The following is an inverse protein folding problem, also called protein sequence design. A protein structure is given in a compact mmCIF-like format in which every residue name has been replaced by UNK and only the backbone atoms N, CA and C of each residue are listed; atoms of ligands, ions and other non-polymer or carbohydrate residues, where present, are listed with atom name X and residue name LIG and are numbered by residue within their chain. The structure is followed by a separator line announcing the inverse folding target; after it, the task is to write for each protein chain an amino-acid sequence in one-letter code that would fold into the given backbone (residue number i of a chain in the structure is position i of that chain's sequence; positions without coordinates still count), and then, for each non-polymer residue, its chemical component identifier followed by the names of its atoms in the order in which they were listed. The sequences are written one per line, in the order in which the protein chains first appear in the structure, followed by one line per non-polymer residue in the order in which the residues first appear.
data_IF_465121962055
#
_entry.id   IF_465121962055
#
_cell.length_a   1.000
_cell.length_b   1.000
_cell.length_c   1.000
_cell.angle_alpha   90.00
_cell.angle_beta   90.00
_cell.angle_gamma   90.00
#
_symmetry.space_group_name_H-M   'P 1'
#
loop_
_entity.id
_entity.type
_entity.pdbx_description
1 polymer ?
#
# COMPACT_ATOMS: atom_id res chain seq x y z
N UNK A 1 10.17 -1.84 -6.70
CA UNK A 1 11.10 -2.59 -7.35
C UNK A 1 11.53 -4.04 -7.05
N UNK A 2 11.75 -4.47 -5.98
CA UNK A 2 11.68 -6.27 -5.45
C UNK A 2 10.29 -6.48 -5.82
N UNK A 3 9.46 -6.37 -5.73
CA UNK A 3 8.04 -7.01 -5.72
C UNK A 3 7.75 -6.89 -7.38
N UNK A 4 8.11 -6.14 -8.12
CA UNK A 4 7.95 -5.95 -9.58
C UNK A 4 8.65 -7.36 -10.74
N UNK A 5 10.11 -7.25 -9.91
CA UNK A 5 11.46 -8.83 -10.38
C UNK A 5 10.20 -10.06 -10.19
N UNK A 6 9.74 -10.49 -8.40
CA UNK A 6 9.00 -11.22 -8.26
C UNK A 6 7.80 -11.22 -9.01
N UNK A 7 7.09 -10.85 -9.26
CA UNK A 7 5.91 -10.61 -10.41
C UNK A 7 6.22 -10.96 -11.68
N UNK A 8 7.65 -10.10 -12.20
CA UNK A 8 7.56 -10.70 -13.69
C UNK A 8 8.65 -11.71 -14.07
N UNK A 9 9.46 -11.53 -13.14
CA UNK A 9 10.81 -12.73 -13.37
C UNK A 9 10.55 -13.91 -12.61
N UNK A 10 10.29 -13.46 -11.50
CA UNK A 10 10.01 -15.14 -10.49
C UNK A 10 8.47 -15.57 -10.53
N UNK A 11 7.53 -15.26 -11.57
CA UNK A 11 5.97 -15.49 -12.02
C UNK A 11 5.29 -15.94 -10.59
N UNK A 12 5.74 -14.77 -9.49
CA UNK A 12 5.05 -15.29 -7.95
C UNK A 12 4.27 -13.71 -7.84
N UNK A 13 2.87 -13.89 -7.38
CA UNK A 13 2.37 -12.99 -6.18
C UNK A 13 2.34 -13.28 -5.09
N UNK A 14 2.97 -12.25 -4.80
CA UNK A 14 2.98 -12.33 -2.46
C UNK A 14 1.76 -12.69 -1.88
N UNK A 15 0.35 -11.86 -1.98
CA UNK A 15 -0.56 -12.15 -1.41
C UNK A 15 -1.00 -11.69 0.22
N UNK A 16 0.43 -11.52 0.27
CA UNK A 16 0.40 -10.45 2.36
C UNK A 16 1.14 -9.78 2.05
N UNK A 17 1.62 -8.69 1.23
CA UNK A 17 2.53 -7.82 1.87
C UNK A 17 1.48 -7.05 3.26
N UNK A 18 2.92 -6.61 3.86
CA UNK A 18 2.42 -6.04 5.03
C UNK A 18 4.09 -5.32 5.53
N UNK A 19 3.49 -4.35 6.91
CA UNK A 19 4.65 -3.92 7.36
C UNK A 19 5.60 -4.48 8.09
N UNK A 20 5.36 -5.94 8.38
CA UNK A 20 6.59 -7.05 9.20
C UNK A 20 7.08 -7.54 7.91
N UNK A 21 6.76 -7.84 6.46
CA UNK A 21 7.02 -8.53 5.64
C UNK A 21 8.34 -7.56 4.44
N UNK A 22 8.08 -6.40 4.66
CA UNK A 22 9.18 -5.27 4.35
C UNK A 22 10.40 -4.56 5.59
N UNK A 23 11.19 -5.68 5.21
CA UNK A 23 12.81 -5.19 5.72
C UNK A 23 13.49 -3.89 4.85
N UNK A 24 13.83 -2.56 5.69
CA UNK A 24 14.61 -1.94 5.44
C UNK A 24 15.76 -1.82 5.82
N UNK A 25 16.66 -1.80 4.79
CA UNK A 25 18.26 -2.14 5.32
C UNK A 25 18.90 -0.72 5.92
N UNK A 26 19.93 -1.20 6.39
CA UNK A 26 20.61 0.56 6.88
C UNK A 26 21.46 0.94 5.86
N UNK A 27 21.21 2.13 5.16
CA UNK A 27 22.16 2.66 4.02
C UNK A 27 23.71 2.91 4.31
N UNK A 28 24.24 2.84 5.18
CA UNK A 28 25.45 2.61 5.80
C UNK A 28 26.18 1.16 5.06
N UNK A 29 25.13 0.12 4.83
CA UNK A 29 25.80 -1.39 4.95
C UNK A 29 24.98 -1.94 3.94
N UNK A 30 24.30 -1.09 3.17
CA UNK A 30 23.33 -1.52 1.61
C UNK A 30 23.60 -0.59 0.75
N UNK A 31 24.76 -0.01 0.61
CA UNK A 31 24.69 0.88 -0.94
C UNK A 31 23.56 2.00 -0.54
N UNK A 32 23.31 2.07 0.10
CA UNK A 32 21.82 3.44 0.50
C UNK A 32 20.77 2.90 0.59
N UNK A 33 19.52 3.40 0.70
CA UNK A 33 17.99 2.84 0.84
C UNK A 33 17.78 1.66 0.46
N UNK A 34 18.08 0.52 0.87
CA UNK A 34 17.37 -0.83 -0.17
C UNK A 34 16.13 -1.02 0.77
N UNK A 35 15.75 -2.30 0.48
CA UNK A 35 14.84 -2.62 0.94
C UNK A 35 14.45 -4.15 0.55
N UNK A 36 14.25 -5.39 1.57
CA UNK A 36 13.73 -6.71 0.96
C UNK A 36 12.32 -6.98 1.39
N UNK A 37 11.42 -7.75 0.35
CA UNK A 37 10.13 -8.81 0.97
C UNK A 37 10.84 -9.90 0.90
N UNK A 38 9.96 -10.41 2.05
CA UNK A 38 10.26 -11.33 2.77
C UNK A 38 9.01 -12.20 2.81
N UNK A 39 8.78 -13.30 3.39
CA UNK A 39 7.62 -14.20 3.83
C UNK A 39 6.65 -14.38 2.54
N UNK A 40 7.14 -15.69 2.07
CA UNK A 40 6.52 -15.81 0.62
C UNK A 40 5.73 -17.27 1.13
N UNK A 41 5.51 -17.42 2.36
CA UNK A 41 4.47 -18.41 2.56
C UNK A 41 3.09 -18.78 1.87
N UNK A 42 2.05 -18.03 2.08
CA UNK A 42 1.10 -17.18 1.62
C UNK A 42 1.15 -16.90 -0.47
N UNK A 43 2.66 -17.27 -0.92
CA UNK A 43 2.58 -16.82 -2.09
C UNK A 43 1.98 -17.63 -3.00
N UNK A 44 1.80 -17.38 -4.54
CA UNK A 44 1.41 -18.07 -5.37
C UNK A 44 2.18 -17.95 -6.74
N UNK A 45 2.35 -19.03 -7.56
CA UNK A 45 2.96 -18.87 -9.04
C UNK A 45 1.69 -18.56 -9.72
N UNK A 46 1.52 -17.41 -10.30
CA UNK A 46 0.87 -16.60 -10.88
C UNK A 46 -0.15 -17.28 -12.19
N UNK A 47 0.41 -18.39 -12.77
CA UNK A 47 -0.20 -19.33 -13.31
C UNK A 47 -0.44 -20.90 -13.43
N UNK A 48 -0.56 -21.22 -11.75
CA UNK A 48 -0.80 -21.80 -11.47
C UNK A 48 -2.67 -22.00 -11.51
N UNK A 49 -2.84 -23.47 -11.65
CA UNK A 49 -4.31 -23.44 -11.53
C UNK A 49 -5.17 -22.77 -10.28
N UNK A 50 -6.29 -22.32 -10.83
CA UNK A 50 -7.08 -21.80 -9.59
C UNK A 50 -7.42 -23.23 -8.63
N UNK A 51 -7.21 -23.10 -7.66
CA UNK A 51 -7.15 -24.05 -6.30
C UNK A 51 -8.49 -24.08 -5.97
N UNK A 52 -9.51 -23.20 -6.28
CA UNK A 52 -10.97 -23.76 -6.23
C UNK A 52 -11.41 -22.44 -5.40
N UNK A 53 -10.43 -22.59 -4.17
CA UNK A 53 -10.96 -21.68 -2.87
C UNK A 53 -10.36 -20.48 -2.67
N UNK A 54 -11.71 -19.71 -2.92
CA UNK A 54 -11.09 -17.98 -2.46
C UNK A 54 -10.18 -18.02 -1.30
N UNK A 55 -9.25 -17.57 -1.87
CA UNK A 55 -8.26 -17.74 -0.38
C UNK A 55 -8.35 -16.11 0.09
N UNK A 56 -8.93 -15.84 0.96
CA UNK A 56 -8.63 -14.52 1.95
C UNK A 56 -7.62 -14.99 2.45
N UNK A 57 -6.46 -14.56 2.41
CA UNK A 57 -5.24 -14.79 2.96
C UNK A 57 -4.45 -12.86 2.76
N UNK A 58 -3.83 -13.27 3.92
CA UNK A 58 -2.86 -12.08 4.55
C UNK A 58 -3.02 -11.18 5.16
N UNK A 59 -2.79 -9.62 5.80
CA UNK A 59 -3.32 -9.00 7.09
C UNK A 59 -4.26 -8.06 6.59
N UNK A 60 -5.25 -8.06 7.15
CA UNK A 60 -6.62 -7.88 6.62
C UNK A 60 -6.21 -5.61 6.97
N UNK A 61 -5.85 -5.56 7.47
CA UNK A 61 -5.41 -3.62 7.63
C UNK A 61 -4.49 -3.71 5.93
N UNK A 62 -3.80 -4.41 5.72
CA UNK A 62 -3.39 -4.25 4.24
C UNK A 62 -4.39 -5.19 2.80
N UNK A 63 -5.18 -5.96 3.27
CA UNK A 63 -5.87 -6.78 1.86
C UNK A 63 -6.53 -5.11 1.15
N UNK A 64 -6.03 -5.68 0.25
CA UNK A 64 -6.88 -4.72 -0.81
C UNK A 64 -8.60 -4.92 -1.20
N UNK A 65 -9.04 -3.85 -1.81
CA UNK A 65 -10.99 -3.58 -1.68
C UNK A 65 -11.68 -5.03 -2.11
N UNK A 66 -10.90 -5.31 -3.15
CA UNK A 66 -11.32 -6.71 -4.22
C UNK A 66 -10.93 -7.87 -3.79
N UNK A 67 -9.99 -7.86 -2.70
CA UNK A 67 -9.43 -9.19 -2.07
C UNK A 67 -10.22 -9.54 -0.98
N UNK A 68 -11.04 -8.14 -0.40
CA UNK A 68 -11.81 -8.35 0.72
C UNK A 68 -13.25 -8.58 0.50
N UNK A 69 -13.51 -8.49 -1.13
CA UNK A 69 -14.85 -8.86 -1.75
C UNK A 69 -14.88 -9.95 -2.13
N UNK A 70 -13.36 -10.74 -1.91
CA UNK A 70 -13.47 -12.34 -2.27
C UNK A 70 -13.26 -12.18 -3.84
N UNK A 71 -12.78 -11.57 -3.83
CA UNK A 71 -11.84 -11.29 -6.11
C UNK A 71 -10.74 -11.80 -5.70
N UNK A 72 -10.13 -12.86 -6.49
CA UNK A 72 -9.27 -13.50 -6.44
C UNK A 72 -7.72 -12.17 -7.14
N UNK A 73 -6.35 -12.62 -6.15
CA UNK A 73 -5.52 -11.58 -5.72
C UNK A 73 -4.83 -11.72 -7.05
N UNK A 74 -4.11 -10.52 -7.59
CA UNK A 74 -3.33 -10.21 -8.50
C UNK A 74 -2.24 -8.70 -8.00
N UNK A 75 -0.99 -8.66 -8.53
CA UNK A 75 -0.03 -7.77 -8.46
C UNK A 75 -0.81 -6.36 -8.05
N UNK A 76 -2.20 -6.03 -8.89
CA UNK A 76 -2.00 -4.72 -8.28
C UNK A 76 -3.18 -4.65 -7.03
N UNK A 77 -3.67 -5.81 -6.27
CA UNK A 77 -4.10 -5.78 -5.21
C UNK A 77 -2.72 -5.74 -4.19
N UNK A 78 -1.29 -6.34 -4.72
CA UNK A 78 -0.21 -6.43 -3.86
C UNK A 78 0.22 -4.60 -3.75
N UNK A 79 0.17 -4.24 -4.77
CA UNK A 79 0.48 -2.92 -5.34
C UNK A 79 -0.56 -1.71 -4.19
N UNK A 80 -1.85 -2.17 -3.96
CA UNK A 80 -2.89 -1.70 -3.51
C UNK A 80 -2.15 -1.81 -1.77
N UNK A 81 -1.80 -2.61 -1.29
CA UNK A 81 -1.36 -3.20 0.18
C UNK A 81 -0.29 -2.15 0.49
N UNK A 82 0.65 -2.14 -0.95
CA UNK A 82 2.07 -1.44 -0.48
C UNK A 82 1.65 0.12 0.11
N UNK A 83 0.35 0.59 -1.04
CA UNK A 83 0.06 2.02 -0.47
C UNK A 83 -0.74 2.11 1.21
N UNK A 84 -1.58 0.92 1.27
CA UNK A 84 -2.01 1.12 2.37
C UNK A 84 -1.05 1.01 3.77
N UNK A 85 0.29 0.26 3.53
CA UNK A 85 1.51 0.20 4.05
C UNK A 85 2.56 1.36 4.83
N UNK A 86 2.29 2.31 3.61
CA UNK A 86 2.57 3.40 3.46
C UNK A 86 1.69 4.08 4.50
N UNK A 87 0.30 4.62 3.82
CA UNK A 87 -0.71 5.52 4.65
C UNK A 87 -0.27 4.80 5.80
N UNK A 88 -0.57 3.72 6.35
CA UNK A 88 -0.23 3.45 8.00
C UNK A 88 1.25 3.96 8.69
N UNK A 89 2.04 3.78 7.77
CA UNK A 89 3.63 4.05 8.45
C UNK A 89 3.40 5.55 8.68
N UNK A 90 2.93 6.58 7.80
CA UNK A 90 2.90 7.83 7.30
C UNK A 90 1.88 8.08 9.23
N UNK A 91 0.48 7.79 8.92
CA UNK A 91 -0.41 8.25 10.02
C UNK A 91 -0.35 7.76 11.23
N UNK A 92 0.61 6.25 11.75
CA UNK A 92 0.59 5.66 13.09
C UNK A 92 1.80 5.57 13.35
N UNK A 93 2.31 5.03 12.86
CA UNK A 93 3.93 4.07 13.16
C UNK A 93 5.13 5.36 13.25
N UNK A 94 4.70 6.22 12.65
CA UNK A 94 5.78 8.11 13.01
C UNK A 94 5.19 8.43 14.08
N UNK A 95 4.42 8.55 15.02
CA UNK A 95 3.98 9.06 16.12
C UNK A 95 4.71 8.46 17.18
N UNK A 96 5.22 6.97 16.84
CA UNK A 96 6.31 6.21 17.65
C UNK A 96 7.57 6.36 17.25
N UNK A 97 8.00 6.09 16.33
CA UNK A 97 9.02 6.74 16.05
C UNK A 97 10.14 7.93 15.48
N UNK A 98 9.90 8.77 16.23
CA UNK A 98 10.82 10.03 16.28
C UNK A 98 10.10 11.14 15.54
N UNK A 99 8.66 10.67 14.21
CA UNK A 99 8.86 11.61 13.25
C UNK A 99 7.71 12.86 13.68
N UNK A 100 7.30 12.64 15.24
CA UNK A 100 6.20 13.92 15.95
C UNK A 100 6.49 15.13 15.57
N UNK A 101 7.70 15.39 15.44
CA UNK A 101 8.11 16.69 15.18
C UNK A 101 7.90 17.76 16.39
N UNK A 102 8.59 18.81 15.94
CA UNK A 102 8.25 19.99 17.21
C UNK A 102 7.00 20.84 16.78
N UNK A 103 6.03 20.38 15.63
CA UNK A 103 5.15 21.07 15.49
C UNK A 103 3.88 21.15 16.87
N UNK A 104 2.88 21.77 16.55
CA UNK A 104 1.87 21.96 17.23
C UNK A 104 0.35 20.62 17.12
N UNK A 105 0.70 19.95 16.45
CA UNK A 105 -0.24 18.58 16.01
C UNK A 105 0.07 17.57 16.95
N UNK A 106 -0.84 16.72 17.22
CA UNK A 106 -0.53 15.79 17.80
C UNK A 106 -1.22 14.78 17.71
N UNK A 107 -0.66 13.52 17.73
CA UNK A 107 -1.15 12.34 17.71
C UNK A 107 -2.77 11.76 18.18
N UNK A 108 -3.58 11.64 16.82
CA UNK A 108 -5.24 11.48 16.57
C UNK A 108 -5.43 10.16 18.28
N UNK A 109 -6.78 10.77 18.97
CA UNK A 109 -6.98 9.94 20.23
C UNK A 109 -7.47 8.35 19.33
N UNK A 110 -8.07 8.53 18.11
CA UNK A 110 -8.42 7.36 17.43
C UNK A 110 -8.05 7.75 16.09
N UNK A 111 -7.16 6.53 15.38
CA UNK A 111 -7.09 7.03 14.40
C UNK A 111 -8.02 6.43 12.86
N UNK A 112 -8.14 7.02 12.08
CA UNK A 112 -9.18 6.51 10.83
C UNK A 112 -8.77 5.39 10.52
N UNK A 113 -7.60 4.74 10.37
CA UNK A 113 -6.91 3.54 10.48
C UNK A 113 -7.34 2.71 11.31
N UNK A 114 -8.24 2.55 11.86
CA UNK A 114 -8.86 1.48 13.22
C UNK A 114 -9.67 0.98 12.07
N UNK A 115 -10.94 1.42 11.30
CA UNK A 115 -11.43 0.90 10.45
C UNK A 115 -11.30 -0.13 9.68
N UNK A 116 -9.73 -0.23 9.55
CA UNK A 116 -9.70 -1.01 8.55
C UNK A 116 -8.71 -2.37 9.27
N UNK A 117 -8.82 -2.69 10.65
CA UNK A 117 -8.81 -3.80 11.30
C UNK A 117 -9.70 -4.37 11.85
N UNK A 118 -10.90 -3.37 12.62
CA UNK A 118 -12.18 -4.02 13.30
C UNK A 118 -13.56 -4.32 12.13
N UNK A 119 -14.33 -4.62 12.61
CA UNK A 119 -15.45 -4.95 11.97
C UNK A 119 -15.68 -6.22 10.55
N UNK A 120 -16.47 -6.55 9.72
CA UNK A 120 -16.70 -7.28 9.12
C UNK A 120 -15.98 -6.81 7.41
N UNK A 121 -15.31 -7.71 6.92
CA UNK A 121 -14.67 -7.73 5.60
C UNK A 121 -15.33 -6.90 4.78
N UNK A 122 -16.78 -7.10 4.48
CA UNK A 122 -17.09 -6.28 3.98
C UNK A 122 -17.17 -4.51 3.99
N UNK A 123 -17.42 -4.54 5.26
CA UNK A 123 -17.44 -3.07 6.11
C UNK A 123 -15.68 -2.38 5.91
N UNK A 124 -15.51 -3.02 6.29
CA UNK A 124 -13.72 -2.81 5.53
C UNK A 124 -13.56 -2.66 4.65
N UNK A 125 -13.82 -3.06 3.48
CA UNK A 125 -13.80 -2.89 2.04
C UNK A 125 -14.37 -1.34 1.81
N UNK A 126 -15.45 -1.44 1.90
CA UNK A 126 -16.23 0.02 1.83
C UNK A 126 -15.43 0.97 2.69
N UNK A 127 -15.39 0.91 3.70
CA UNK A 127 -14.48 1.67 4.70
C UNK A 127 -13.31 2.06 3.88
N UNK A 128 -12.35 1.16 3.10
CA UNK A 128 -10.77 1.53 2.18
C UNK A 128 -11.43 2.52 0.71
N UNK A 129 -12.83 1.78 0.68
CA UNK A 129 -12.99 2.50 -1.04
C UNK A 129 -13.27 3.65 -0.36
N UNK A 130 -14.00 4.40 0.33
CA UNK A 130 -14.32 5.45 0.44
C UNK A 130 -13.08 6.34 1.20
N UNK A 131 -12.04 6.40 1.17
CA UNK A 131 -10.80 6.74 1.68
C UNK A 131 -9.96 6.88 0.10
N UNK A 132 -10.20 6.02 -0.21
CA UNK A 132 -9.56 6.37 -1.87
C UNK A 132 -10.12 7.44 -2.67
N UNK A 133 -11.08 7.91 -2.32
CA UNK A 133 -11.72 9.51 -2.88
C UNK A 133 -10.43 10.36 -2.19
N UNK A 134 -10.24 11.59 -3.58
CA UNK A 134 -9.46 12.53 -2.76
C UNK A 134 -9.53 13.11 -1.49
N UNK A 135 -10.71 13.35 -1.56
CA UNK A 135 -11.69 13.96 0.06
C UNK A 135 -11.16 12.95 1.31
N UNK A 136 -11.23 11.61 1.09
CA UNK A 136 -11.24 10.24 1.45
C UNK A 136 -9.56 10.65 2.34
N UNK A 137 -8.34 10.56 1.13
CA UNK A 137 -7.32 10.35 1.16
C UNK A 137 -6.42 11.74 1.84
N UNK A 138 -7.34 12.53 1.59
CA UNK A 138 -6.46 13.93 2.25
C UNK A 138 -6.97 13.82 3.57
N UNK A 139 -7.83 13.36 4.29
CA UNK A 139 -8.41 13.57 5.83
C UNK A 139 -7.67 12.06 5.98
N UNK A 140 -7.18 11.06 5.86
CA UNK A 140 -6.11 10.34 5.93
C UNK A 140 -4.95 11.04 6.24
N UNK A 141 -4.05 11.39 5.25
CA UNK A 141 -3.07 12.73 5.40
C UNK A 141 -3.11 13.87 6.63
N UNK A 142 -4.32 14.34 6.47
CA UNK A 142 -4.66 14.91 8.27
C UNK A 142 -4.23 14.36 9.39
N UNK A 143 -3.63 12.93 9.37
CA UNK A 143 -3.31 12.23 10.70
C UNK A 143 -1.62 12.11 10.70
N UNK A 144 -1.09 12.23 9.61
CA UNK A 144 -0.14 12.43 9.39
C UNK A 144 1.08 13.69 10.28
N UNK A 145 2.14 12.88 10.89
CA UNK A 145 2.93 14.13 11.54
C UNK A 145 3.08 15.55 10.42
N UNK A 146 3.59 16.73 11.29
CA UNK A 146 3.66 18.02 9.93
C UNK A 146 5.23 17.28 9.46
N UNK A 147 5.99 16.89 9.80
CA UNK A 147 7.31 16.33 9.55
C UNK A 147 7.32 15.22 7.84
N UNK A 148 6.21 14.94 7.75
CA UNK A 148 5.83 13.93 6.86
C UNK A 148 4.65 14.57 5.78
N UNK A 149 4.26 15.92 5.73
CA UNK A 149 3.99 16.46 4.82
C UNK A 149 4.68 16.73 3.61
N UNK A 150 5.54 16.19 3.01
CA UNK A 150 6.57 16.23 1.86
C UNK A 150 6.16 14.95 1.22
N UNK A 151 5.40 13.96 1.96
CA UNK A 151 5.12 12.92 1.68
C UNK A 151 3.44 12.96 0.94
N UNK A 152 2.73 13.88 1.06
CA UNK A 152 1.27 14.08 0.80
C UNK A 152 1.19 14.20 -0.78
N UNK A 153 1.86 14.55 -1.93
CA UNK A 153 1.69 14.33 -3.04
C UNK A 153 2.23 13.46 -3.58
N UNK A 154 3.27 12.69 -2.86
CA UNK A 154 3.38 11.09 -3.24
C UNK A 154 1.81 10.42 -2.89
N UNK A 155 1.54 10.46 -1.96
CA UNK A 155 -0.03 9.39 -1.65
C UNK A 155 -1.42 10.09 -2.61
N UNK A 156 -1.70 11.29 -2.98
CA UNK A 156 -1.91 11.98 -4.03
C UNK A 156 -1.84 11.18 -5.35
N UNK A 157 -0.29 11.35 -5.83
CA UNK A 157 -0.02 10.05 -7.18
C UNK A 157 -0.43 8.89 -7.42
N UNK A 158 0.09 8.18 -6.15
CA UNK A 158 -0.06 6.91 -5.89
C UNK A 158 -1.60 6.63 -6.20
N UNK A 159 -2.12 7.54 -5.33
CA UNK A 159 -3.72 7.33 -5.39
C UNK A 159 -4.33 7.27 -6.67
N UNK A 160 -3.90 8.59 -7.69
CA UNK A 160 -4.40 8.73 -8.82
C UNK A 160 -4.08 7.49 -9.64
N UNK A 161 -2.96 7.08 -10.13
CA UNK A 161 -2.13 6.02 -10.80
C UNK A 161 -3.23 4.41 -10.30
N UNK A 162 -3.29 4.01 -9.03
CA UNK A 162 -4.12 3.10 -8.59
C UNK A 162 -5.31 2.99 -9.21
N UNK A 163 -6.36 4.48 -8.59
CA UNK A 163 -7.74 4.14 -8.27
C UNK A 163 -8.45 4.89 -9.82
N UNK A 164 -7.56 5.90 -10.79
CA UNK A 164 -7.75 6.79 -11.60
C UNK A 164 -8.34 7.93 -10.85
N UNK A 165 -7.99 8.97 -11.28
CA UNK A 165 -8.80 10.54 -11.38
C UNK A 165 -10.20 11.14 -11.50
N UNK A 166 -10.77 9.94 -12.02
CA UNK A 166 -11.83 10.10 -13.10
C UNK A 166 -12.96 9.83 -11.46
N UNK A 167 -14.37 10.64 -11.78
CA UNK A 167 -15.48 10.46 -10.95
C UNK A 167 -15.47 8.75 -10.58
N UNK A 168 -15.12 7.92 -11.02
CA UNK A 168 -15.46 6.51 -11.22
C UNK A 168 -13.80 5.48 -10.82
N UNK A 169 -13.80 5.36 -9.38
CA UNK A 169 -12.65 4.53 -8.91
C UNK A 169 -12.71 3.21 -9.92
N UNK A 170 -11.15 3.08 -10.46
CA UNK A 170 -11.13 1.80 -10.61
C UNK A 170 -10.46 0.88 -9.57
N UNK A 171 -11.35 -0.26 -9.57
CA UNK A 171 -10.83 -1.51 -8.41
C UNK A 171 -9.77 -2.54 -9.25
N UNK A 172 -10.63 -3.22 -10.73
CA UNK A 172 -9.86 -3.91 -11.06
C UNK A 172 -8.52 -3.93 -11.70
N UNK A 173 -7.49 -5.27 -11.87
CA UNK A 173 -6.44 -5.42 -12.55
C UNK A 173 -6.54 -4.35 -13.63
N UNK A 174 -5.81 -3.81 -14.32
CA UNK A 174 -5.40 -3.31 -15.88
C UNK A 174 -5.26 -4.60 -16.87
N UNK A 175 -5.32 -4.62 -18.07
CA UNK A 175 -5.29 -5.29 -19.12
C UNK A 175 -3.95 -5.10 -19.48
N UNK A 176 -2.85 -6.16 -19.90
CA UNK A 176 -1.82 -5.92 -20.89
C UNK A 176 -0.56 -6.04 -19.84
N UNK A 177 -0.03 -5.06 -20.02
CA UNK A 177 1.66 -4.67 -19.15
C UNK A 177 1.37 -4.19 -18.29
N UNK A 178 1.64 -5.44 -16.59
CA UNK A 178 2.15 -4.69 -15.26
C UNK A 178 2.71 -3.56 -15.47
N UNK A 179 3.57 -2.83 -15.97
CA UNK A 179 4.19 -1.91 -16.00
C UNK A 179 3.55 -1.21 -15.91
N UNK A 180 2.35 -0.37 -16.70
CA UNK A 180 1.33 0.62 -16.60
C UNK A 180 1.05 1.09 -14.91
N UNK A 181 1.19 -0.26 -13.83
CA UNK A 181 0.91 0.47 -12.67
C UNK A 181 2.85 0.59 -11.76
N UNK A 182 3.60 -0.58 -12.48
CA UNK A 182 4.83 -0.28 -12.15
C UNK A 182 5.38 0.66 -12.17
N UNK A 183 5.95 1.58 -13.19
CA UNK A 183 6.84 2.43 -13.91
C UNK A 183 6.24 3.54 -13.03
N UNK A 184 4.82 4.17 -13.14
CA UNK A 184 4.50 5.43 -12.72
C UNK A 184 4.33 5.59 -11.29
N UNK A 185 4.24 4.05 -10.53
CA UNK A 185 4.48 3.94 -9.14
C UNK A 185 6.10 4.77 -8.34
N UNK A 186 6.95 4.03 -9.02
CA UNK A 186 8.24 4.10 -9.07
C UNK A 186 9.16 5.20 -9.32
N UNK A 187 8.55 5.65 -10.75
CA UNK A 187 8.50 7.58 -10.72
C UNK A 187 8.05 8.26 -9.67
N UNK A 188 7.00 7.91 -8.96
CA UNK A 188 6.59 8.32 -8.14
C UNK A 188 7.74 8.54 -6.87
N UNK A 189 8.07 7.49 -6.97
CA UNK A 189 8.91 7.22 -5.61
C UNK A 189 10.25 8.02 -5.54
N UNK A 190 10.65 7.91 -7.17
CA UNK A 190 12.14 8.59 -7.15
C UNK A 190 11.94 10.11 -7.05
N UNK A 191 10.65 10.79 -7.73
CA UNK A 191 10.31 11.73 -7.65
C UNK A 191 10.55 12.26 -6.50
N UNK A 192 9.97 12.02 -5.19
CA UNK A 192 10.12 12.30 -4.10
C UNK A 192 11.25 12.40 -3.47
N UNK A 193 11.87 11.12 -3.76
CA UNK A 193 13.36 10.84 -3.01
C UNK A 193 14.31 11.92 -3.36
N UNK A 194 14.27 12.06 -4.43
CA UNK A 194 15.23 13.02 -5.16
C UNK A 194 15.51 14.51 -4.36
N UNK A 195 13.82 14.91 -3.71
CA UNK A 195 13.83 16.33 -3.01
C UNK A 195 14.14 16.08 -1.73
N UNK A 196 14.59 14.77 -1.10
CA UNK A 196 14.80 14.48 0.51
C UNK A 196 16.52 14.80 0.24
#
# INVERSE_FOLDING_TARGET
RAHRSLYITGNILHRDISSNNIIITRPETADGFNGMLIDLDLAKERDSRPSGARHLTGTVQFMAVEVLRRVDHTYRHDLESFFYVLLWMCARQSWYNGFKGEGKKKKPRESLLRKWEVGGLEEIAMTKEGAMSVNGLERIMGEFPETLDVVKPLCLRIRSILFSDTARMVLGTPLGDPDQLYSPIIEAYNDVISRL
#
